data_IF_452951118813
#
_entry.id   IF_452951118813
#
_cell.length_a   1.000
_cell.length_b   1.000
_cell.length_c   1.000
_cell.angle_alpha   90.00
_cell.angle_beta   90.00
_cell.angle_gamma   90.00
#
_symmetry.space_group_name_H-M   'P 1'
#
loop_
_entity.id
_entity.type
_entity.pdbx_description
1 polymer ?
#
# COMPACT_ATOMS: atom_id res chain seq x y z
N UNK A 1 -1.47 15.62 13.22
CA UNK A 1 -1.44 14.15 13.57
C UNK A 1 -1.84 13.76 15.06
N UNK A 2 -1.79 14.57 16.10
CA UNK A 2 -1.36 14.01 17.24
C UNK A 2 -2.64 13.72 18.30
N UNK A 3 -4.18 14.11 17.28
CA UNK A 3 -5.29 14.37 18.02
C UNK A 3 -6.26 12.50 17.50
N UNK A 4 -5.53 11.90 16.89
CA UNK A 4 -6.59 11.15 16.75
C UNK A 4 -6.73 9.74 18.00
N UNK A 5 -7.67 9.45 18.91
CA UNK A 5 -8.28 8.87 19.84
C UNK A 5 -9.35 8.12 19.66
N UNK A 6 -9.66 6.82 20.73
CA UNK A 6 -10.46 6.45 20.55
C UNK A 6 -11.93 6.78 20.63
N UNK A 7 -11.96 7.62 21.27
CA UNK A 7 -12.88 8.41 21.90
C UNK A 7 -13.30 9.13 19.87
N UNK A 8 -12.69 9.87 19.37
CA UNK A 8 -13.05 10.46 18.50
C UNK A 8 -13.72 9.72 17.13
N UNK A 9 -12.96 7.90 17.36
CA UNK A 9 -13.33 7.24 15.86
C UNK A 9 -14.32 6.63 16.50
N UNK A 10 -15.06 6.48 17.91
CA UNK A 10 -16.18 5.79 17.92
C UNK A 10 -17.56 6.72 17.85
N UNK A 11 -16.42 7.94 17.90
CA UNK A 11 -17.64 9.00 17.79
C UNK A 11 -17.89 9.25 16.14
N UNK A 12 -17.24 8.90 15.25
CA UNK A 12 -17.24 8.74 13.49
C UNK A 12 -17.89 7.67 13.90
N UNK A 13 -17.70 6.32 14.03
CA UNK A 13 -18.85 4.96 14.12
C UNK A 13 -19.69 5.36 14.08
N UNK A 14 -20.43 5.58 15.35
CA UNK A 14 -22.06 6.67 15.52
C UNK A 14 -22.48 7.26 14.14
N UNK A 15 -21.56 8.45 13.65
CA UNK A 15 -22.33 9.05 12.44
C UNK A 15 -21.75 8.33 11.66
N UNK A 16 -21.74 7.34 11.21
CA UNK A 16 -21.44 6.48 9.96
C UNK A 16 -22.75 5.53 9.84
N UNK A 17 -23.19 5.29 11.34
CA UNK A 17 -24.30 4.21 11.25
C UNK A 17 -25.60 5.15 10.93
N UNK A 18 -25.64 6.40 11.28
CA UNK A 18 -26.81 7.57 11.27
C UNK A 18 -26.94 7.01 9.23
N UNK A 19 -25.92 7.08 8.28
CA UNK A 19 -25.76 6.90 7.18
C UNK A 19 -26.45 5.74 6.81
N UNK A 20 -26.87 4.75 7.22
CA UNK A 20 -27.88 3.56 7.18
C UNK A 20 -27.06 2.82 5.92
N UNK A 21 -25.65 2.57 5.69
CA UNK A 21 -24.71 1.61 4.91
C UNK A 21 -24.42 2.56 3.56
N UNK A 22 -25.25 3.48 3.44
CA UNK A 22 -24.86 4.62 2.20
C UNK A 22 -23.39 5.06 2.18
N UNK A 23 -22.38 4.55 3.23
CA UNK A 23 -21.00 5.24 3.45
C UNK A 23 -20.13 3.76 4.35
N UNK A 24 -19.38 3.15 3.48
CA UNK A 24 -18.74 1.71 4.40
C UNK A 24 -16.79 2.43 4.37
N UNK A 25 -16.86 2.33 5.52
CA UNK A 25 -15.62 2.84 5.93
C UNK A 25 -14.57 1.76 5.83
N UNK A 26 -13.05 1.70 5.13
CA UNK A 26 -11.83 0.86 5.50
C UNK A 26 -10.84 1.69 6.17
N UNK A 27 -9.62 1.12 6.03
CA UNK A 27 -8.16 1.69 6.01
C UNK A 27 -7.93 2.70 4.96
N UNK A 28 -7.41 3.96 4.99
CA UNK A 28 -6.90 4.88 4.30
C UNK A 28 -5.28 5.42 4.47
N UNK A 29 -4.83 6.31 4.02
CA UNK A 29 -3.55 7.17 4.81
C UNK A 29 -4.01 7.87 6.00
N UNK A 30 -3.01 7.48 6.88
CA UNK A 30 -3.37 7.52 8.25
C UNK A 30 -4.31 6.87 9.64
N UNK A 31 -4.67 5.79 8.82
CA UNK A 31 -5.38 4.83 9.66
C UNK A 31 -5.19 3.48 9.85
N UNK A 32 -5.58 2.72 10.85
CA UNK A 32 -5.06 0.96 11.03
C UNK A 32 -6.26 0.60 11.25
N UNK A 33 -6.06 -0.68 11.03
CA UNK A 33 -6.58 -2.10 11.55
C UNK A 33 -7.48 -1.58 12.79
N UNK A 34 -6.36 -1.44 13.72
CA UNK A 34 -6.79 -0.92 15.30
C UNK A 34 -7.93 0.35 15.18
N UNK A 35 -7.67 1.24 14.19
CA UNK A 35 -8.79 2.62 14.37
C UNK A 35 -10.39 1.77 14.00
N UNK A 36 -10.29 0.78 12.80
CA UNK A 36 -11.25 0.29 12.71
C UNK A 36 -12.02 -0.86 13.42
N UNK A 37 -11.31 -1.35 14.17
CA UNK A 37 -11.75 -2.19 15.93
C UNK A 37 -12.69 -1.33 16.00
N UNK A 38 -12.01 0.25 16.75
CA UNK A 38 -12.82 1.46 17.50
C UNK A 38 -13.81 1.82 16.86
N UNK A 39 -14.31 1.80 15.26
CA UNK A 39 -15.23 2.29 14.82
C UNK A 39 -16.35 1.20 14.96
N UNK A 40 -15.92 -0.05 14.61
CA UNK A 40 -16.72 -1.13 14.62
C UNK A 40 -17.74 -1.51 15.88
N UNK A 41 -17.12 -0.77 17.14
CA UNK A 41 -17.62 -0.60 18.23
C UNK A 41 -18.97 -0.06 17.85
N UNK A 42 -18.98 0.67 17.05
CA UNK A 42 -20.38 1.45 16.71
C UNK A 42 -21.45 1.63 15.75
N UNK A 43 -20.53 0.56 14.60
CA UNK A 43 -21.31 0.49 13.19
C UNK A 43 -20.76 -0.53 12.60
N UNK A 44 -21.84 -1.37 11.86
CA UNK A 44 -21.32 -2.61 11.42
C UNK A 44 -20.92 -2.29 9.69
N UNK A 45 -21.08 -1.39 9.22
CA UNK A 45 -20.53 -0.59 8.17
C UNK A 45 -19.09 -0.02 7.68
N UNK A 46 -18.06 -1.20 8.24
CA UNK A 46 -16.81 -1.54 8.10
C UNK A 46 -16.31 -2.63 7.62
N UNK A 47 -15.37 -2.03 6.57
CA UNK A 47 -14.50 -3.39 5.88
C UNK A 47 -12.99 -2.88 5.70
N UNK A 48 -12.57 -4.16 5.80
CA UNK A 48 -10.74 -4.39 5.94
C UNK A 48 -10.74 -4.68 7.89
N UNK A 49 -11.53 -5.58 8.75
CA UNK A 49 -11.29 -5.94 9.69
C UNK A 49 -10.33 -6.55 10.00
N UNK A 50 -9.56 -6.39 10.65
CA UNK A 50 -8.70 -7.69 11.09
C UNK A 50 -8.96 -9.19 10.87
N UNK A 51 -7.96 -10.01 10.20
CA UNK A 51 -9.18 -11.07 10.14
C UNK A 51 -9.40 -12.01 11.47
N UNK A 52 -8.10 -11.72 12.83
CA UNK A 52 -8.60 -11.84 14.19
C UNK A 52 -10.11 -11.28 14.88
N UNK A 53 -10.27 -10.34 13.54
CA UNK A 53 -11.72 -9.62 14.00
C UNK A 53 -12.96 -10.04 13.27
N UNK A 54 -12.64 -11.38 11.96
CA UNK A 54 -13.83 -11.19 11.38
C UNK A 54 -13.18 -10.93 10.11
N UNK A 55 -12.59 -9.73 10.28
CA UNK A 55 -12.68 -8.86 8.50
C UNK A 55 -11.68 -9.45 7.51
N UNK A 56 -11.93 -9.18 6.40
CA UNK A 56 -10.96 -9.65 5.42
C UNK A 56 -9.74 -9.25 5.44
N UNK A 57 -9.02 -8.74 6.59
CA UNK A 57 -7.60 -8.08 6.39
C UNK A 57 -6.99 -6.89 6.04
N UNK A 58 -5.74 -6.99 6.13
CA UNK A 58 -5.33 -5.42 5.15
C UNK A 58 -5.73 -5.58 3.82
N UNK A 59 -6.23 -4.34 3.66
CA UNK A 59 -6.46 -4.37 2.30
C UNK A 59 -5.32 -3.92 1.11
N UNK A 60 -4.18 -3.47 1.71
CA UNK A 60 -2.89 -3.30 0.85
C UNK A 60 -2.39 -4.66 0.51
N UNK A 61 -2.97 -5.51 0.12
CA UNK A 61 -2.81 -6.61 -0.12
C UNK A 61 -2.98 -6.69 -1.32
N UNK A 62 -4.26 -6.72 -1.62
CA UNK A 62 -5.08 -6.80 -2.57
C UNK A 62 -4.83 -5.18 -3.73
N UNK A 63 -4.16 -4.61 -3.22
CA UNK A 63 -4.12 -3.21 -3.55
C UNK A 63 -2.70 -3.08 -4.40
N UNK A 64 -1.69 -4.06 -3.46
CA UNK A 64 -0.40 -4.12 -3.93
C UNK A 64 -0.54 -5.44 -4.88
N UNK A 65 -1.43 -5.68 -4.84
CA UNK A 65 -1.21 -7.08 -6.15
C UNK A 65 -2.19 -6.49 -7.64
N UNK A 66 -3.27 -5.65 -7.42
CA UNK A 66 -3.73 -4.48 -8.67
C UNK A 66 -2.85 -4.28 -9.20
N UNK A 67 -1.82 -2.96 -8.56
CA UNK A 67 -0.53 -2.42 -9.00
C UNK A 67 0.11 -3.06 -9.83
N UNK A 68 0.62 -4.20 -9.18
CA UNK A 68 1.44 -5.28 -10.05
C UNK A 68 0.84 -5.86 -11.39
N UNK A 69 -0.65 -6.32 -11.23
CA UNK A 69 -1.59 -6.63 -12.60
C UNK A 69 -1.51 -5.21 -13.62
N UNK A 70 -1.81 -3.97 -12.91
CA UNK A 70 -1.61 -2.75 -14.05
C UNK A 70 -0.38 -2.56 -14.83
N UNK A 71 0.71 -3.01 -13.49
CA UNK A 71 2.34 -2.58 -14.53
C UNK A 71 2.42 -3.97 -15.61
N UNK A 72 1.78 -4.96 -15.19
CA UNK A 72 1.63 -6.44 -16.31
C UNK A 72 0.77 -6.08 -17.72
N UNK A 73 -0.48 -4.99 -17.54
CA UNK A 73 -0.83 -4.80 -18.46
C UNK A 73 -0.57 -3.62 -19.73
N UNK A 74 -0.03 -2.83 -18.55
CA UNK A 74 1.33 -1.79 -19.69
C UNK A 74 2.55 -2.19 -19.94
N UNK A 75 2.97 -2.98 -19.56
CA UNK A 75 4.00 -3.87 -20.05
C UNK A 75 3.73 -4.81 -21.36
N UNK A 76 2.28 -5.49 -21.51
CA UNK A 76 1.95 -6.04 -22.70
C UNK A 76 1.54 -4.82 -23.61
N UNK A 77 1.12 -4.05 -23.54
CA UNK A 77 0.74 -3.11 -24.01
C UNK A 77 2.28 -2.17 -24.99
N UNK A 78 3.40 -1.77 -24.52
CA UNK A 78 4.26 -1.21 -24.62
C UNK A 78 5.27 -2.31 -25.49
N UNK A 79 5.72 -3.93 -24.61
CA UNK A 79 6.46 -4.16 -25.13
C UNK A 79 6.02 -5.86 -25.79
N UNK A 80 4.36 -5.90 -25.85
CA UNK A 80 3.63 -6.93 -26.62
C UNK A 80 4.23 -8.37 -25.76
N UNK A 81 4.43 -8.49 -24.48
CA UNK A 81 4.38 -9.13 -23.63
C UNK A 81 4.47 -8.67 -22.01
N UNK A 82 3.12 -9.44 -21.49
CA UNK A 82 3.30 -9.40 -19.93
C UNK A 82 4.01 -9.51 -18.88
N UNK A 83 5.12 -10.20 -19.25
CA UNK A 83 6.26 -10.45 -18.53
C UNK A 83 7.24 -9.53 -17.83
N UNK A 84 7.00 -9.19 -16.72
CA UNK A 84 8.19 -8.27 -15.82
C UNK A 84 9.48 -8.71 -15.33
N UNK A 85 10.01 -10.00 -15.47
CA UNK A 85 11.00 -10.56 -15.63
C UNK A 85 12.30 -9.73 -16.44
N UNK A 86 13.09 -9.76 -15.32
CA UNK A 86 14.54 -8.93 -15.89
C UNK A 86 14.04 -7.18 -15.68
N UNK A 87 12.42 -6.87 -15.97
CA UNK A 87 12.36 -5.45 -15.94
C UNK A 87 12.89 -4.66 -15.13
N UNK A 88 13.85 -3.55 -14.88
CA UNK A 88 13.71 -2.76 -13.86
C UNK A 88 12.80 -1.80 -13.42
N UNK A 89 12.62 -1.54 -11.96
CA UNK A 89 11.69 -1.09 -11.09
C UNK A 89 11.69 0.07 -10.43
N UNK A 90 11.63 1.49 -10.23
CA UNK A 90 12.08 2.39 -9.68
C UNK A 90 10.84 2.46 -8.94
N UNK A 91 11.03 2.36 -7.41
CA UNK A 91 9.56 2.52 -6.36
C UNK A 91 10.02 3.36 -5.63
N UNK A 92 9.17 4.76 -5.93
CA UNK A 92 8.96 6.23 -4.92
C UNK A 92 8.21 6.04 -3.48
N UNK A 93 8.94 5.09 -2.33
CA UNK A 93 7.95 5.23 -1.29
C UNK A 93 7.87 3.50 -1.29
N UNK A 94 8.53 3.14 0.00
CA UNK A 94 8.19 1.90 0.27
C UNK A 94 7.24 1.35 1.58
N UNK A 95 5.80 1.85 1.48
CA UNK A 95 5.15 1.48 2.72
C UNK A 95 4.30 0.37 2.35
N UNK A 96 2.98 -0.03 2.95
CA UNK A 96 2.91 -1.09 2.39
C UNK A 96 2.01 -1.88 1.50
N UNK A 97 1.89 -1.01 0.21
CA UNK A 97 1.27 -1.39 -0.65
C UNK A 97 2.53 -1.38 -1.47
N UNK A 98 3.44 -1.12 -1.72
CA UNK A 98 4.33 -0.74 -2.25
C UNK A 98 5.20 -2.64 -1.90
N UNK A 99 5.25 -2.70 -0.59
CA UNK A 99 5.91 -3.78 -0.13
C UNK A 99 5.35 -4.73 -0.56
N UNK A 100 3.96 -4.97 -0.57
CA UNK A 100 3.19 -6.15 -1.17
C UNK A 100 3.32 -5.95 -2.93
N UNK A 101 3.92 -5.11 -3.47
CA UNK A 101 3.82 -5.07 -5.07
C UNK A 101 4.92 -5.88 -5.06
N UNK A 102 6.28 -5.10 -4.74
CA UNK A 102 7.50 -5.35 -4.48
C UNK A 102 7.61 -6.84 -4.46
N UNK A 103 6.70 -7.93 -2.94
CA UNK A 103 7.11 -9.17 -3.63
C UNK A 103 6.74 -9.76 -4.80
N UNK A 104 5.46 -9.33 -5.27
CA UNK A 104 5.14 -9.96 -6.61
C UNK A 104 6.06 -9.67 -8.30
N UNK A 105 6.96 -7.97 -7.90
CA UNK A 105 7.90 -8.44 -9.10
C UNK A 105 8.61 -9.35 -8.47
N UNK A 106 9.63 -9.35 -7.16
CA UNK A 106 10.83 -10.18 -6.72
C UNK A 106 10.49 -11.44 -7.37
N UNK A 107 9.02 -12.23 -7.01
CA UNK A 107 8.62 -13.66 -7.84
C UNK A 107 8.94 -13.93 -8.95
N UNK A 108 8.86 -12.80 -10.03
CA UNK A 108 8.67 -12.34 -11.79
C UNK A 108 10.07 -12.56 -11.15
N UNK A 109 11.34 -12.43 -10.92
CA UNK A 109 13.17 -11.93 -11.16
C UNK A 109 12.73 -10.46 -11.70
N UNK A 110 12.28 -9.28 -11.27
CA UNK A 110 12.35 -7.73 -11.89
C UNK A 110 13.58 -6.99 -10.62
N UNK A 111 13.96 -6.10 -11.41
CA UNK A 111 15.06 -5.43 -10.55
C UNK A 111 14.13 -4.62 -9.54
N UNK A 112 14.44 -3.97 -8.95
CA UNK A 112 13.91 -3.22 -7.77
C UNK A 112 14.79 -2.46 -6.99
N UNK A 113 14.67 -1.20 -7.30
CA UNK A 113 15.27 -0.09 -6.73
C UNK A 113 14.13 0.93 -5.66
N UNK A 114 14.87 1.52 -4.28
CA UNK A 114 13.77 1.79 -3.41
C UNK A 114 13.81 3.50 -2.87
N UNK A 115 13.52 3.74 -2.63
CA UNK A 115 13.69 5.18 -1.85
C UNK A 115 12.35 5.37 -1.15
N UNK A 116 12.64 6.12 0.49
CA UNK A 116 11.89 6.18 1.18
C UNK A 116 12.52 7.46 1.99
N UNK A 117 11.57 8.30 2.77
CA UNK A 117 12.05 9.02 3.87
C UNK A 117 11.79 8.48 5.24
N UNK A 118 11.23 7.13 5.16
CA UNK A 118 10.84 6.64 6.72
C UNK A 118 12.25 5.57 6.81
N UNK A 119 13.28 5.66 7.49
CA UNK A 119 13.93 4.51 7.65
C UNK A 119 13.59 3.35 8.30
N UNK A 120 12.00 3.12 8.77
CA UNK A 120 11.90 1.44 8.90
C UNK A 120 11.49 1.21 7.74
N UNK A 121 11.15 1.96 6.49
CA UNK A 121 10.20 1.35 5.25
C UNK A 121 11.60 1.03 4.93
N UNK A 122 12.88 1.87 4.55
CA UNK A 122 13.88 1.54 3.87
C UNK A 122 15.00 -0.13 4.68
N UNK A 123 15.04 0.16 5.98
CA UNK A 123 14.79 -1.48 6.70
C UNK A 123 14.51 -2.64 5.92
N UNK A 124 12.72 -2.83 5.65
CA UNK A 124 12.15 -3.38 5.21
C UNK A 124 12.24 -3.89 3.79
N UNK A 125 12.80 -2.57 3.05
CA UNK A 125 13.48 -3.35 1.33
C UNK A 125 15.13 -3.75 1.52
N UNK A 126 15.95 -3.45 2.43
CA UNK A 126 17.38 -3.95 2.62
C UNK A 126 16.99 -5.75 3.12
N UNK A 127 15.63 -5.93 4.39
CA UNK A 127 15.88 -7.34 4.62
C UNK A 127 15.27 -8.14 3.21
N UNK A 128 14.88 -7.44 2.01
CA UNK A 128 13.91 -8.33 1.09
C UNK A 128 15.33 -8.65 -0.19
N UNK A 129 16.59 -7.74 0.15
CA UNK A 129 17.89 -7.32 -0.46
C UNK A 129 17.52 -6.60 -1.50
N UNK A 130 17.03 -5.41 -1.61
CA UNK A 130 16.60 -4.43 -2.59
C UNK A 130 17.51 -3.16 -2.44
N UNK A 131 18.24 -2.55 -3.71
CA UNK A 131 19.00 -2.04 -3.37
C UNK A 131 18.43 -0.45 -2.76
N UNK A 132 18.52 0.03 -2.23
CA UNK A 132 17.97 1.91 -1.79
C UNK A 132 18.98 2.72 -2.11
N UNK A 133 18.45 3.68 -2.22
CA UNK A 133 19.13 5.25 -2.93
C UNK A 133 18.32 6.52 -2.05
N UNK A 134 18.74 7.50 -1.93
CA UNK A 134 18.46 8.83 -1.52
C UNK A 134 17.23 9.49 -2.44
N UNK A 135 16.06 10.02 -1.84
CA UNK A 135 15.29 10.34 -1.85
C UNK A 135 15.51 11.05 -3.18
N UNK A 136 16.02 11.90 -3.47
CA UNK A 136 16.05 13.00 -4.37
C UNK A 136 17.19 12.05 -5.88
N UNK A 137 17.65 11.05 -5.89
CA UNK A 137 18.11 10.29 -6.41
C UNK A 137 17.61 9.03 -7.28
N UNK A 138 16.19 8.94 -6.82
CA UNK A 138 15.27 7.93 -7.37
C UNK A 138 14.88 8.31 -8.71
N UNK A 139 14.75 9.57 -9.32
CA UNK A 139 14.66 10.34 -10.30
C UNK A 139 15.44 9.65 -11.72
N UNK A 140 16.63 9.53 -10.95
CA UNK A 140 17.81 9.92 -11.94
C UNK A 140 17.87 7.89 -12.05
N UNK A 141 17.26 7.02 -11.40
CA UNK A 141 17.55 5.67 -11.52
C UNK A 141 17.21 5.50 -12.72
N UNK A 142 18.04 4.97 -13.64
CA UNK A 142 17.74 4.32 -15.57
C UNK A 142 16.36 3.07 -15.00
N UNK A 143 15.48 3.11 -15.46
CA UNK A 143 14.35 2.15 -14.72
C UNK A 143 13.59 2.30 -16.49
N UNK A 144 12.27 0.47 -16.37
CA UNK A 144 11.23 1.02 -17.40
C UNK A 144 10.18 0.91 -16.71
N UNK A 145 9.92 1.02 -15.50
CA UNK A 145 9.15 1.85 -14.82
C UNK A 145 9.51 2.51 -13.63
N UNK A 146 9.11 3.10 -13.53
CA UNK A 146 8.85 4.18 -11.70
C UNK A 146 7.22 4.43 -11.44
N UNK A 147 7.45 3.82 -10.08
CA UNK A 147 5.97 3.35 -9.49
C UNK A 147 6.57 4.55 -8.13
N UNK A 148 5.62 5.81 -8.20
CA UNK A 148 5.06 6.94 -6.96
C UNK A 148 4.41 6.37 -6.55
N UNK A 149 4.79 5.17 -5.10
CA UNK A 149 3.92 5.12 -3.94
C UNK A 149 4.10 5.54 -2.82
N UNK A 150 4.61 6.97 -2.65
CA UNK A 150 4.52 7.84 -1.96
C UNK A 150 3.11 8.65 -1.95
N UNK A 151 3.21 9.26 -0.59
CA UNK A 151 1.90 10.54 -0.32
C UNK A 151 1.99 11.54 -1.12
N UNK A 152 3.14 11.89 -1.18
CA UNK A 152 3.84 13.30 -1.85
C UNK A 152 5.06 13.31 -2.63
N UNK A 153 4.95 13.61 -3.79
CA UNK A 153 6.58 13.18 -4.18
C UNK A 153 7.28 14.49 -4.46
#
# INVERSE_FOLDING_TARGET
HTQKNEAMLRAFGRFLDTLGGRYLVTTDVGSTGRDLEYISQETQYVVGLPITAGGSGDTSIMTGLGIYMGMKACAKEIWGSDSLQGKRVAMQGFGKVATYTAHHLIKEDSQIVVTDINEEALDRARKLGLPVVAPDEIYDVECDIFSPCALVG
#
